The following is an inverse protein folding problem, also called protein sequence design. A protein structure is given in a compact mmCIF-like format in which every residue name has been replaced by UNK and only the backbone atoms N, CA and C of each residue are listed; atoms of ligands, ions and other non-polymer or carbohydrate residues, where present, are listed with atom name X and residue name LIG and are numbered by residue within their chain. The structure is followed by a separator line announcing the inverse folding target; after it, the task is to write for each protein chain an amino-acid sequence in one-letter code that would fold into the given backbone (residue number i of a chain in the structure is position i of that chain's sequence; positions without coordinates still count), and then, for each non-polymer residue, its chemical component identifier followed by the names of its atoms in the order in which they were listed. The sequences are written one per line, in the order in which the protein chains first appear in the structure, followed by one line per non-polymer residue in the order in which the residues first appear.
data_IF_337053524876
#
_entry.id   IF_337053524876
#
_cell.length_a   1.000
_cell.length_b   1.000
_cell.length_c   1.000
_cell.angle_alpha   90.00
_cell.angle_beta   90.00
_cell.angle_gamma   90.00
#
_symmetry.space_group_name_H-M   'P 1'
#
loop_
_entity.id
_entity.type
_entity.pdbx_description
1 polymer ?
#
# COMPACT_ATOMS: atom_id res chain seq x y z
N UNK A 1 5.76 6.33 17.83
CA UNK A 1 5.76 8.09 17.08
C UNK A 1 6.56 8.19 15.61
N UNK A 2 6.06 8.69 14.76
CA UNK A 2 7.33 9.30 13.60
C UNK A 2 8.14 10.52 14.04
N UNK A 3 9.15 10.48 14.25
CA UNK A 3 9.89 11.16 14.17
C UNK A 3 10.16 12.53 13.23
N UNK A 4 10.24 11.73 11.88
CA UNK A 4 10.47 12.40 10.79
C UNK A 4 9.06 12.61 10.11
N UNK A 5 8.08 12.61 10.62
CA UNK A 5 6.51 12.43 9.71
C UNK A 5 6.63 14.65 9.32
N UNK A 6 6.21 14.22 7.86
CA UNK A 6 5.76 15.35 7.06
C UNK A 6 4.09 15.55 6.65
N UNK A 7 3.45 16.30 7.46
CA UNK A 7 2.00 15.63 6.81
C UNK A 7 1.50 15.83 5.23
N UNK A 8 2.13 17.01 5.03
CA UNK A 8 2.03 16.96 3.36
C UNK A 8 2.50 15.80 2.40
N UNK A 9 3.74 15.14 3.07
CA UNK A 9 4.49 13.55 2.30
C UNK A 9 4.02 12.79 2.75
N UNK A 10 2.83 12.30 3.89
CA UNK A 10 3.08 10.68 4.21
C UNK A 10 1.67 10.85 4.56
N UNK A 11 0.98 10.79 3.32
CA UNK A 11 -0.45 10.68 3.62
C UNK A 11 -1.34 9.47 3.34
N UNK A 12 -0.34 8.48 2.87
CA UNK A 12 -0.99 7.01 2.87
C UNK A 12 -0.28 6.02 3.61
N UNK A 13 -0.53 4.93 4.19
CA UNK A 13 -0.20 4.23 4.90
C UNK A 13 -0.55 2.88 4.46
N UNK A 14 -0.10 1.81 4.48
CA UNK A 14 -0.50 0.56 3.43
C UNK A 14 -0.07 -0.55 5.13
N UNK A 15 -0.97 -2.04 4.72
CA UNK A 15 -0.58 -2.96 5.66
C UNK A 15 -0.45 -4.37 4.57
N UNK A 16 0.03 -5.13 4.78
CA UNK A 16 -0.02 -6.55 4.16
C UNK A 16 0.76 -7.01 5.16
N UNK A 17 -0.46 -8.48 5.05
CA UNK A 17 -0.64 -9.49 5.80
C UNK A 17 -0.22 -10.61 5.16
N UNK A 18 0.87 -11.50 6.05
CA UNK A 18 0.99 -12.83 5.74
C UNK A 18 0.10 -13.93 6.18
N UNK A 19 0.33 -15.41 5.05
CA UNK A 19 -0.25 -16.42 5.38
C UNK A 19 -0.23 -17.52 7.11
N UNK A 20 1.03 -16.72 7.73
CA UNK A 20 0.68 -16.75 9.07
C UNK A 20 0.09 -15.57 10.21
N UNK A 21 -0.34 -14.68 9.37
CA UNK A 21 -1.11 -13.60 10.06
C UNK A 21 -0.22 -12.49 10.49
N UNK A 22 1.05 -12.41 10.20
CA UNK A 22 1.82 -11.28 10.86
C UNK A 22 1.51 -10.09 9.59
N UNK A 23 2.10 -9.29 10.24
CA UNK A 23 1.38 -7.82 9.70
C UNK A 23 2.65 -7.09 9.36
N UNK A 24 2.77 -6.43 8.38
CA UNK A 24 3.84 -5.02 8.00
C UNK A 24 3.08 -4.17 7.56
N UNK A 25 3.70 -2.94 7.93
CA UNK A 25 3.20 -1.40 7.65
C UNK A 25 4.36 -0.82 6.69
N UNK A 26 3.28 0.38 5.95
CA UNK A 26 4.05 1.13 5.30
C UNK A 26 3.77 2.40 5.21
N UNK A 27 4.88 3.40 4.98
CA UNK A 27 4.28 4.92 4.74
C UNK A 27 4.68 5.31 3.50
N UNK A 28 3.86 6.33 2.65
CA UNK A 28 4.31 6.80 1.47
C UNK A 28 5.68 7.82 1.60
N UNK A 29 6.26 8.00 0.63
CA UNK A 29 7.28 9.41 0.87
C UNK A 29 7.39 9.94 -0.12
N UNK A 30 7.40 10.70 0.05
CA UNK A 30 6.98 11.85 -0.40
C UNK A 30 8.13 12.70 -1.08
N UNK A 31 8.65 13.42 -2.29
CA UNK A 31 10.09 14.11 -2.36
C UNK A 31 10.14 15.10 -3.09
N UNK A 32 10.74 16.18 -3.23
CA UNK A 32 10.94 17.35 -3.68
C UNK A 32 11.24 16.77 -5.36
N UNK A 33 11.66 15.81 -6.02
CA UNK A 33 11.90 15.61 -7.26
C UNK A 33 10.09 14.45 -7.31
N UNK A 34 9.35 14.84 -7.93
CA UNK A 34 8.53 13.79 -7.94
C UNK A 34 8.08 12.25 -8.60
N UNK A 35 9.37 12.20 -9.44
CA UNK A 35 9.61 10.83 -9.68
C UNK A 35 10.22 9.91 -8.88
N UNK A 36 10.60 10.53 -7.39
CA UNK A 36 11.19 9.70 -6.18
C UNK A 36 10.33 9.21 -5.17
N UNK A 37 8.86 9.53 -5.68
CA UNK A 37 7.74 9.40 -4.23
C UNK A 37 7.45 7.92 -4.66
N UNK A 38 6.83 7.30 -3.56
CA UNK A 38 7.21 5.67 -3.09
C UNK A 38 5.80 5.73 -2.35
N UNK A 39 5.08 4.76 -2.96
CA UNK A 39 3.93 4.78 -2.35
C UNK A 39 3.96 3.68 -1.26
N UNK A 40 2.77 3.27 -0.22
CA UNK A 40 2.86 2.65 1.08
C UNK A 40 3.57 1.63 0.83
N UNK A 41 2.75 0.66 -0.15
CA UNK A 41 2.79 -0.80 -0.23
C UNK A 41 4.25 -1.34 -0.25
N UNK A 42 5.42 -0.02 -1.55
CA UNK A 42 6.01 -0.94 -1.45
C UNK A 42 7.03 -1.10 -0.18
N UNK A 43 6.89 -0.11 0.45
CA UNK A 43 7.64 0.25 1.77
C UNK A 43 7.19 -0.69 2.86
N UNK A 44 6.25 -1.10 2.60
CA UNK A 44 5.42 -2.49 3.57
C UNK A 44 5.95 -3.88 3.19
N UNK A 45 6.69 -3.24 1.31
CA UNK A 45 6.30 -4.85 0.85
C UNK A 45 8.03 -5.21 1.04
N UNK A 46 8.71 -4.06 1.04
CA UNK A 46 10.61 -4.82 1.49
C UNK A 46 10.52 -4.51 3.07
N UNK A 47 10.40 -3.91 3.66
CA UNK A 47 9.89 -4.42 5.09
C UNK A 47 9.48 -6.49 5.21
N UNK A 48 8.51 -6.66 4.75
CA UNK A 48 8.11 -7.53 4.46
C UNK A 48 8.84 -9.13 4.47
N UNK A 49 9.67 -8.42 3.18
CA UNK A 49 11.00 -9.69 2.62
C UNK A 49 12.37 -9.59 3.66
N UNK A 50 11.95 -8.42 3.70
CA UNK A 50 13.76 -8.37 4.66
C UNK A 50 13.34 -9.13 6.05
N UNK A 51 12.50 -9.11 6.72
CA UNK A 51 11.51 -9.85 7.52
C UNK A 51 11.39 -11.30 7.48
N UNK A 52 11.53 -11.66 6.66
CA UNK A 52 11.26 -12.71 6.31
C UNK A 52 9.40 -13.35 6.25
N UNK A 53 8.86 -12.62 5.96
CA UNK A 53 7.63 -12.98 5.78
C UNK A 53 7.16 -13.92 4.68
N UNK A 54 6.07 -14.66 5.12
CA UNK A 54 5.78 -16.14 4.05
C UNK A 54 5.01 -15.44 3.05
N UNK A 55 3.93 -16.17 2.28
CA UNK A 55 3.12 -15.31 1.45
C UNK A 55 2.20 -14.75 1.83
N UNK A 56 2.29 -13.58 1.04
CA UNK A 56 1.53 -12.26 1.49
C UNK A 56 -0.01 -12.61 0.68
N UNK A 57 -1.04 -12.72 1.90
CA UNK A 57 -2.30 -12.84 1.14
C UNK A 57 -3.37 -11.63 1.44
N UNK A 58 -2.94 -10.54 2.16
CA UNK A 58 -4.09 -9.03 2.11
C UNK A 58 -2.99 -8.02 1.98
N UNK A 59 -3.86 -6.98 1.16
CA UNK A 59 -3.06 -5.63 1.59
C UNK A 59 -4.29 -4.49 1.20
N UNK A 60 -4.38 -3.39 2.09
CA UNK A 60 -4.87 -2.54 2.17
C UNK A 60 -4.06 -0.90 2.68
N UNK A 61 -4.66 -0.25 2.03
CA UNK A 61 -4.24 1.56 2.14
C UNK A 61 -5.11 2.45 2.77
N UNK A 62 -4.63 3.17 3.65
CA UNK A 62 -5.68 3.90 3.90
C UNK A 62 -4.83 6.00 3.33
N UNK A 63 -5.81 6.51 3.37
CA UNK A 63 -5.46 8.06 3.26
C UNK A 63 -5.61 9.05 4.24
N UNK A 64 -4.68 9.54 4.84
CA UNK A 64 -5.15 10.65 5.80
C UNK A 64 -4.70 11.60 5.10
N UNK A 65 -5.80 12.66 5.40
CA UNK A 65 -6.19 14.17 4.81
C UNK A 65 -4.68 14.81 5.18
N UNK A 66 -4.77 15.83 4.15
CA UNK A 66 -3.81 16.82 4.76
C UNK A 66 -4.19 17.92 5.79
N UNK A 67 -3.04 18.63 6.13
CA UNK A 67 -3.80 19.60 7.44
C UNK A 67 -4.39 20.59 7.05
N UNK A 68 -4.83 20.98 5.50
CA UNK A 68 -5.37 22.12 5.43
C UNK A 68 -6.68 21.58 4.76
N UNK A 69 -6.81 20.37 4.38
CA UNK A 69 -8.13 19.80 4.06
C UNK A 69 -9.39 20.29 4.78
N UNK A 70 -10.53 20.11 4.44
CA UNK A 70 -11.35 20.38 5.31
C UNK A 70 -11.88 19.44 6.28
N UNK A 71 -12.09 18.00 5.46
CA UNK A 71 -12.75 16.87 5.68
C UNK A 71 -11.71 15.86 6.44
N UNK A 72 -10.71 15.75 7.44
CA UNK A 72 -10.21 15.09 8.10
C UNK A 72 -10.42 13.18 8.81
N UNK A 73 -10.89 12.87 7.78
CA UNK A 73 -11.62 11.38 7.79
C UNK A 73 -10.56 10.70 7.23
N UNK A 74 -10.41 9.81 8.02
CA UNK A 74 -9.32 8.22 7.40
C UNK A 74 -10.20 7.45 6.37
N UNK A 75 -9.41 7.40 5.02
CA UNK A 75 -10.31 7.04 4.13
C UNK A 75 -9.40 5.35 3.61
N UNK A 76 -9.83 4.32 3.30
CA UNK A 76 -9.59 3.18 2.94
C UNK A 76 -9.25 3.91 1.18
N UNK A 77 -8.11 3.81 0.23
CA UNK A 77 -8.12 4.38 -0.75
C UNK A 77 -7.49 2.48 -1.70
N UNK A 78 -7.56 2.51 -3.10
CA UNK A 78 -7.38 1.63 -3.87
C UNK A 78 -5.99 2.14 -4.04
N UNK A 79 -4.70 0.74 -4.27
CA UNK A 79 -3.95 0.60 -5.18
C UNK A 79 -4.09 1.40 -5.94
N UNK A 80 -2.53 1.80 -6.50
CA UNK A 80 -2.18 2.99 -7.28
C UNK A 80 -1.65 1.89 -8.71
N UNK A 81 -1.58 1.96 -9.56
CA UNK A 81 -1.53 1.05 -10.94
C UNK A 81 0.06 0.60 -10.67
N UNK A 82 1.15 1.26 -10.26
CA UNK A 82 2.28 1.12 -10.45
C UNK A 82 2.23 -0.16 -9.05
N UNK A 83 1.50 0.03 -7.92
CA UNK A 83 1.42 -0.58 -6.80
C UNK A 83 0.37 -2.41 -7.13
N UNK A 84 -0.40 -2.25 -8.07
CA UNK A 84 -1.11 -3.12 -8.64
C UNK A 84 -0.08 -3.95 -9.49
N UNK A 85 0.72 -3.20 -10.23
CA UNK A 85 2.01 -4.68 -11.48
C UNK A 85 2.81 -4.55 -10.12
N UNK A 86 2.87 -3.95 -9.09
CA UNK A 86 4.74 -4.96 -8.51
C UNK A 86 3.76 -5.61 -7.39
N UNK A 87 2.64 -5.61 -6.43
CA UNK A 87 1.89 -6.50 -5.92
C UNK A 87 1.87 -8.01 -6.68
N UNK A 88 1.21 -7.79 -8.05
CA UNK A 88 1.15 -9.14 -9.05
C UNK A 88 2.59 -9.99 -8.90
N UNK A 89 3.78 -9.06 -8.90
CA UNK A 89 5.25 -9.86 -9.11
C UNK A 89 5.19 -10.68 -7.42
N UNK A 90 4.93 -10.23 -6.55
CA UNK A 90 5.52 -10.76 -5.00
C UNK A 90 3.84 -10.81 -4.24
N UNK A 91 2.74 -10.76 -4.55
CA UNK A 91 1.52 -11.48 -4.18
C UNK A 91 0.56 -11.63 -4.83
N UNK A 92 0.32 -12.30 -6.17
CA UNK A 92 -0.75 -12.63 -7.14
C UNK A 92 -1.54 -13.01 -6.88
N UNK A 93 -1.86 -13.82 -6.00
CA UNK A 93 -3.01 -14.15 -5.23
C UNK A 93 -3.53 -13.50 -4.34
N UNK A 94 -3.19 -12.64 -3.76
CA UNK A 94 -3.74 -11.47 -2.24
C UNK A 94 -5.04 -10.87 -2.60
N UNK A 95 -5.75 -10.95 -1.98
CA UNK A 95 -6.72 -10.22 -1.50
C UNK A 95 -6.15 -8.71 -1.34
N UNK A 96 -7.52 -7.34 -2.01
CA UNK A 96 -7.09 -6.63 -2.23
C UNK A 96 -8.19 -5.73 -1.23
N UNK A 97 -8.06 -4.92 -0.10
CA UNK A 97 -9.16 -4.45 0.57
C UNK A 97 -9.67 -2.62 -0.26
N UNK A 98 -10.73 -2.37 -0.69
CA UNK A 98 -10.69 -1.26 -1.93
C UNK A 98 -11.92 -0.44 -0.89
N UNK A 99 -12.61 0.76 -0.85
CA UNK A 99 -13.34 1.56 -0.71
C UNK A 99 -15.00 1.12 -0.55
N UNK A 100 -15.59 1.32 0.14
CA UNK A 100 -16.84 0.63 0.69
C UNK A 100 -16.53 -0.77 1.25
N UNK A 101 -15.25 -1.19 1.69
CA UNK A 101 -15.48 -2.33 2.81
C UNK A 101 -15.50 -3.23 1.98
N UNK A 102 -15.05 -3.62 0.86
CA UNK A 102 -15.07 -4.66 -0.28
C UNK A 102 -13.76 -5.28 -0.20
N UNK A 103 -13.67 -6.59 -0.41
CA UNK A 103 -12.66 -7.20 -0.82
C UNK A 103 -12.23 -8.06 -2.21
N UNK A 104 -11.46 -7.67 -3.10
CA UNK A 104 -10.79 -8.10 -4.15
C UNK A 104 -9.98 -8.64 -4.40
N UNK A 105 -9.90 -9.86 -5.49
CA UNK A 105 -8.79 -10.55 -5.66
C UNK A 105 -7.88 -9.36 -6.34
N UNK A 106 -6.55 -9.56 -6.38
CA UNK A 106 -5.69 -8.56 -6.71
C UNK A 106 -5.60 -8.86 -8.55
N UNK A 107 -5.89 -9.67 -9.39
CA UNK A 107 -6.19 -10.38 -10.14
C UNK A 107 -7.38 -9.71 -10.92
N UNK A 108 -8.83 -9.05 -9.74
CA UNK A 108 -9.42 -7.97 -10.62
C UNK A 108 -9.28 -7.10 -10.92
N UNK A 109 -8.19 -6.48 -10.07
CA UNK A 109 -7.76 -5.41 -10.16
C UNK A 109 -6.75 -4.96 -11.13
N UNK A 110 -6.43 -5.77 -11.87
CA UNK A 110 -5.35 -5.31 -12.74
C UNK A 110 -5.19 -7.05 -13.83
N UNK A 111 -6.57 -6.70 -14.74
CA UNK A 111 -6.70 -8.22 -15.97
C UNK A 111 -5.57 -7.40 -17.19
N UNK A 112 -4.70 -8.42 -17.14
CA UNK A 112 -3.85 -8.32 -18.64
C UNK A 112 -2.32 -7.64 -17.49
N UNK A 113 -1.96 -8.04 -16.87
CA UNK A 113 -0.87 -7.55 -16.18
C UNK A 113 0.16 -7.34 -17.14
N UNK A 114 1.42 -6.43 -17.40
CA UNK A 114 2.79 -6.07 -18.25
C UNK A 114 2.96 -7.80 -17.54
N UNK A 115 3.28 -8.16 -19.20
CA UNK A 115 4.48 -9.86 -18.80
C UNK A 115 5.63 -9.07 -19.69
N UNK A 116 7.05 -9.55 -19.07
CA UNK A 116 8.29 -9.36 -20.01
C UNK A 116 8.23 -10.69 -20.83
#
# INVERSE_FOLDING_TARGET
MLTHHRPHWHTVAAALRDEHGRIWTGLHLGATVGRLQICAEPVALGRALLEGAGRIVASVAVRHPKPDEKNQDIAVVSPCGACRELLTDYAPDAWVIVPGARKLPLSALLPLPYQR
#
